data_IF_832962201676
#
_entry.id   IF_832962201676
#
_cell.length_a   1.000
_cell.length_b   1.000
_cell.length_c   1.000
_cell.angle_alpha   90.00
_cell.angle_beta   90.00
_cell.angle_gamma   90.00
#
_symmetry.space_group_name_H-M   'P 1'
#
loop_
_entity.id
_entity.type
_entity.pdbx_description
1 polymer ?
#
# COMPACT_ATOMS: atom_id res chain seq x y z
N UNK A 1 -7.97 16.19 10.97
CA UNK A 1 -6.30 14.96 10.46
C UNK A 1 -6.08 15.31 9.17
N UNK A 2 -4.65 15.33 8.64
CA UNK A 2 -3.91 15.37 7.21
C UNK A 2 -3.69 13.90 6.84
N UNK A 3 -4.36 13.13 6.12
CA UNK A 3 -3.96 11.77 6.01
C UNK A 3 -3.18 11.45 4.27
N UNK A 4 -2.44 11.08 4.42
CA UNK A 4 -1.94 10.42 3.16
C UNK A 4 -2.12 8.82 3.11
N UNK A 5 -2.84 8.88 1.99
CA UNK A 5 -3.71 7.31 1.76
C UNK A 5 -2.35 6.93 0.40
N UNK A 6 -1.23 6.30 1.20
CA UNK A 6 -0.61 5.74 0.08
C UNK A 6 -1.19 3.86 -0.86
N UNK A 7 -1.49 3.86 -2.11
CA UNK A 7 -1.98 2.93 -2.71
C UNK A 7 -0.94 2.54 -3.45
N UNK A 8 -0.17 1.50 -3.89
CA UNK A 8 0.60 1.22 -5.00
C UNK A 8 0.18 1.12 -6.44
N UNK A 9 -1.12 0.52 -6.66
CA UNK A 9 -1.69 0.66 -7.86
C UNK A 9 -2.60 1.58 -8.70
N UNK A 10 -3.61 1.52 -9.23
CA UNK A 10 -4.45 1.65 -10.26
C UNK A 10 -5.76 2.19 -9.47
N UNK A 11 -6.91 2.74 -9.29
CA UNK A 11 -7.75 3.38 -8.41
C UNK A 11 -8.78 2.19 -9.12
N UNK A 12 -8.61 1.85 -10.42
CA UNK A 12 -10.07 0.61 -10.84
C UNK A 12 -9.70 -0.70 -10.75
N UNK A 13 -10.53 -1.89 -10.80
CA UNK A 13 -10.62 -2.76 -11.32
C UNK A 13 -10.10 -3.53 -9.78
N UNK A 14 -9.01 -4.03 -9.02
CA UNK A 14 -9.07 -5.00 -7.88
C UNK A 14 -9.76 -4.51 -6.38
N UNK A 15 -9.99 -5.80 -5.64
CA UNK A 15 -10.13 -5.07 -4.75
C UNK A 15 -9.26 -4.43 -3.74
N UNK A 16 -8.16 -4.54 -3.93
CA UNK A 16 -7.74 -3.70 -2.66
C UNK A 16 -8.05 -1.80 -3.40
N UNK A 17 -7.84 -2.19 -4.59
CA UNK A 17 -8.51 -0.76 -5.45
C UNK A 17 -9.76 -0.28 -4.95
N UNK A 18 -10.56 -0.78 -4.99
CA UNK A 18 -11.53 -0.66 -4.26
C UNK A 18 -11.94 0.03 -2.89
N UNK A 19 -11.44 -0.96 -2.18
CA UNK A 19 -11.14 -0.72 -0.10
C UNK A 19 -10.33 0.86 -0.08
N UNK A 20 -9.24 1.24 -1.42
CA UNK A 20 -8.32 2.42 -1.43
C UNK A 20 -9.67 3.58 -1.80
N UNK A 21 -10.49 3.27 -2.70
CA UNK A 21 -11.46 4.39 -2.53
C UNK A 21 -12.42 4.68 -1.69
N UNK A 22 -12.71 3.62 -0.97
CA UNK A 22 -13.68 3.55 -0.54
C UNK A 22 -13.10 4.15 0.70
N UNK A 23 -11.41 4.23 1.42
CA UNK A 23 -11.09 4.70 2.44
C UNK A 23 -11.09 6.16 2.10
N UNK A 24 -10.27 6.69 1.26
CA UNK A 24 -10.54 7.62 0.89
C UNK A 24 -11.76 8.54 0.90
N UNK A 25 -12.96 8.38 0.49
CA UNK A 25 -14.30 9.02 0.50
C UNK A 25 -14.64 8.50 1.51
N UNK A 26 -14.92 7.60 2.55
CA UNK A 26 -15.15 7.46 3.81
C UNK A 26 -14.46 8.69 4.88
N UNK A 27 -13.23 8.75 4.78
CA UNK A 27 -12.46 9.63 5.36
C UNK A 27 -12.49 11.04 5.45
N UNK A 28 -12.61 11.21 3.57
CA UNK A 28 -13.09 12.39 3.29
C UNK A 28 -14.52 13.29 3.79
N UNK A 29 -15.53 12.31 3.68
CA UNK A 29 -16.65 12.87 4.48
C UNK A 29 -16.85 12.56 5.91
N UNK A 30 -15.58 11.93 6.17
CA UNK A 30 -15.33 12.37 8.21
C UNK A 30 -14.91 13.61 8.47
N UNK A 31 -14.56 14.47 7.41
CA UNK A 31 -14.13 15.83 7.74
C UNK A 31 -12.43 15.59 7.73
N UNK A 32 -11.84 14.59 7.48
CA UNK A 32 -10.32 14.59 7.17
C UNK A 32 -9.92 15.14 5.77
N UNK A 33 -8.88 15.46 5.86
CA UNK A 33 -7.93 15.97 4.47
C UNK A 33 -7.49 14.93 4.15
N UNK A 34 -7.47 14.10 3.48
CA UNK A 34 -7.23 13.20 2.26
C UNK A 34 -6.38 13.38 1.08
N UNK A 35 -5.01 12.82 1.35
CA UNK A 35 -4.52 12.75 -0.40
C UNK A 35 -4.11 11.37 -0.69
N UNK A 36 -4.41 10.82 -1.68
CA UNK A 36 -4.25 9.84 -2.29
C UNK A 36 -3.38 9.56 -3.14
N UNK A 37 -2.25 8.53 -3.10
CA UNK A 37 -0.90 8.62 -3.64
C UNK A 37 -1.15 7.37 -4.46
N UNK A 38 -1.11 7.14 -5.25
CA UNK A 38 -1.51 6.04 -6.75
C UNK A 38 -0.40 6.40 -7.71
N UNK A 39 -1.05 5.48 -8.49
CA UNK A 39 -0.42 5.40 -9.92
C UNK A 39 -1.87 5.68 -11.38
N UNK A 40 -2.90 6.20 -10.70
CA UNK A 40 -4.01 6.79 -11.38
C UNK A 40 -3.94 7.95 -12.04
N UNK A 41 -3.76 7.97 -13.20
CA UNK A 41 -3.73 9.20 -14.03
C UNK A 41 -5.05 9.84 -13.99
N UNK A 42 -6.09 9.62 -14.27
CA UNK A 42 -7.36 9.59 -14.34
C UNK A 42 -8.28 9.17 -13.07
N UNK A 43 -8.05 9.96 -11.87
CA UNK A 43 -8.61 9.95 -10.56
C UNK A 43 -10.16 10.32 -10.57
N UNK A 44 -10.25 11.63 -11.50
CA UNK A 44 -11.87 12.40 -11.47
C UNK A 44 -12.71 11.20 -12.01
N UNK A 45 -11.96 9.64 -12.41
CA UNK A 45 -13.05 9.09 -13.08
C UNK A 45 -13.81 8.26 -11.64
N UNK A 46 -13.02 8.44 -10.44
CA UNK A 46 -13.36 7.66 -9.49
C UNK A 46 -14.14 8.63 -7.96
N UNK A 47 -15.19 7.87 -7.71
CA UNK A 47 -16.10 8.62 -6.18
C UNK A 47 -14.39 8.93 -4.85
N UNK A 48 -14.07 9.66 -4.69
CA UNK A 48 -12.81 9.64 -4.05
C UNK A 48 -13.53 10.60 -2.68
N UNK A 49 -14.75 11.08 -2.66
CA UNK A 49 -15.19 11.82 -2.03
C UNK A 49 -14.75 13.59 -2.15
N UNK A 50 -14.12 14.26 -1.28
CA UNK A 50 -13.51 15.59 -0.91
C UNK A 50 -11.72 15.54 -1.43
N UNK A 51 -11.51 14.18 -1.31
CA UNK A 51 -9.89 13.44 -1.38
C UNK A 51 -9.40 14.25 -2.44
N UNK A 52 -8.27 14.59 -2.35
CA UNK A 52 -7.30 14.89 -3.59
C UNK A 52 -6.54 13.42 -3.97
N UNK A 53 -5.76 13.73 -5.03
CA UNK A 53 -5.19 12.19 -5.73
C UNK A 53 -3.95 12.71 -6.15
N UNK A 54 -2.72 12.22 -6.17
CA UNK A 54 -1.29 12.10 -6.74
C UNK A 54 -0.91 11.21 -7.66
N UNK A 55 -0.57 11.26 -8.90
CA UNK A 55 0.31 10.16 -9.20
C UNK A 55 1.99 9.97 -9.17
N UNK A 56 2.00 9.14 -8.65
CA UNK A 56 3.92 8.85 -8.84
C UNK A 56 4.18 8.48 -10.64
N UNK A 57 5.53 9.39 -10.83
CA UNK A 57 6.11 8.64 -11.61
C UNK A 57 7.49 7.68 -10.87
N UNK A 58 6.90 6.35 -11.52
CA UNK A 58 7.98 4.82 -11.87
C UNK A 58 9.23 5.42 -12.79
N UNK A 59 9.82 4.91 -11.94
CA UNK A 59 10.85 4.69 -12.36
C UNK A 59 11.14 3.35 -13.54
N UNK A 60 11.33 3.57 -15.01
CA UNK A 60 11.20 2.79 -16.26
C UNK A 60 9.36 2.58 -16.06
N UNK A 61 8.70 3.00 -15.42
CA UNK A 61 7.26 2.97 -15.99
C UNK A 61 6.64 1.39 -14.95
N UNK A 62 7.80 0.98 -13.95
CA UNK A 62 7.85 -0.53 -13.53
C UNK A 62 6.49 -0.74 -12.35
N UNK A 63 6.14 -1.54 -12.84
CA UNK A 63 4.82 -1.54 -11.54
C UNK A 63 5.34 -3.06 -10.83
N UNK A 64 5.49 -2.94 -9.54
CA UNK A 64 5.52 -4.46 -9.37
C UNK A 64 4.32 -5.04 -8.89
N UNK A 65 3.70 -5.74 -9.20
CA UNK A 65 2.59 -6.85 -9.11
C UNK A 65 2.67 -8.43 -8.45
N UNK A 66 1.21 -8.32 -7.89
CA UNK A 66 1.58 -9.93 -7.09
C UNK A 66 0.39 -10.90 -7.87
N UNK A 67 -0.13 -10.31 -8.97
CA UNK A 67 -1.03 -11.00 -9.83
C UNK A 67 -1.05 -10.00 -11.03
N UNK A 68 -0.53 -11.10 -12.14
CA UNK A 68 -0.52 -10.77 -13.55
C UNK A 68 -1.81 -10.48 -13.99
N UNK A 69 -2.16 -8.77 -14.61
CA UNK A 69 -3.05 -8.15 -14.91
C UNK A 69 -2.23 -7.17 -15.91
N UNK A 70 -2.95 -6.21 -16.64
CA UNK A 70 -2.87 -5.44 -17.90
C UNK A 70 -3.24 -4.12 -16.92
N UNK A 71 -2.00 -3.74 -16.71
CA UNK A 71 -1.96 -2.31 -15.81
C UNK A 71 -1.36 -0.95 -17.27
N UNK A 72 -2.77 -0.20 -17.65
CA UNK A 72 -2.33 0.84 -18.91
C UNK A 72 -1.22 1.79 -18.30
N UNK A 73 -0.77 1.47 -19.28
CA UNK A 73 0.52 2.80 -19.38
C UNK A 73 1.86 2.53 -18.75
N UNK A 74 1.64 1.22 -18.06
CA UNK A 74 2.68 0.61 -16.67
C UNK A 74 3.17 -0.64 -17.04
N UNK A 75 4.47 -0.61 -17.06
CA UNK A 75 5.62 -2.07 -17.07
C UNK A 75 5.01 -3.04 -15.91
N UNK A 76 4.00 -4.51 -16.03
CA UNK A 76 4.25 -4.99 -15.11
C UNK A 76 4.99 -5.76 -14.62
N UNK A 77 5.65 -6.19 -13.52
CA UNK A 77 6.43 -7.53 -13.18
C UNK A 77 6.34 -7.61 -12.01
N UNK A 78 6.03 -9.47 -11.75
CA UNK A 78 5.94 -9.74 -10.16
C UNK A 78 6.86 -9.31 -9.49
N UNK A 79 6.90 -8.60 -8.19
CA UNK A 79 7.54 -8.70 -6.97
C UNK A 79 8.46 -8.80 -7.20
N UNK A 80 8.53 -10.67 -6.38
CA UNK A 80 9.34 -11.53 -6.73
C UNK A 80 10.23 -11.49 -7.29
N UNK A 81 10.19 -11.20 -8.42
CA UNK A 81 11.29 -11.24 -9.82
C UNK A 81 11.90 -9.71 -10.27
N UNK A 82 11.32 -9.16 -9.05
CA UNK A 82 11.94 -7.85 -8.60
C UNK A 82 13.69 -7.73 -8.38
N UNK A 83 14.81 -7.29 -8.61
CA UNK A 83 16.10 -7.21 -8.62
C UNK A 83 16.39 -5.90 -7.36
N UNK A 84 16.66 -6.06 -6.50
CA UNK A 84 17.29 -4.89 -5.75
C UNK A 84 17.22 -3.85 -5.81
N UNK A 85 17.64 -3.40 -6.95
CA UNK A 85 17.96 -2.24 -7.74
C UNK A 85 16.50 -1.66 -7.67
N UNK A 86 15.58 -2.64 -8.66
CA UNK A 86 14.36 -2.08 -9.03
C UNK A 86 14.05 -2.11 -7.77
N UNK A 87 13.82 -2.79 -6.63
CA UNK A 87 12.65 -2.65 -5.59
C UNK A 87 13.07 -1.21 -4.85
N UNK A 88 14.35 -1.04 -4.64
CA UNK A 88 15.24 0.10 -4.08
C UNK A 88 14.70 1.50 -5.30
N UNK A 89 14.87 1.25 -6.60
CA UNK A 89 14.06 2.59 -7.28
C UNK A 89 12.58 2.63 -7.01
N UNK A 90 12.22 1.70 -6.77
CA UNK A 90 10.17 1.85 -6.87
C UNK A 90 10.16 2.39 -5.10
N UNK A 91 10.49 2.11 -4.53
CA UNK A 91 10.82 2.44 -2.63
C UNK A 91 10.72 3.98 -2.79
N UNK A 92 11.75 4.26 -3.44
CA UNK A 92 12.48 5.80 -3.24
C UNK A 92 11.50 6.91 -3.99
N UNK A 93 11.16 6.32 -5.44
CA UNK A 93 10.34 6.98 -5.69
C UNK A 93 9.06 7.71 -5.13
N UNK A 94 8.21 6.37 -4.87
CA UNK A 94 7.33 6.74 -3.87
C UNK A 94 7.02 7.28 -2.50
N UNK A 95 8.82 6.87 -2.18
CA UNK A 95 8.68 7.59 -0.65
C UNK A 95 8.96 9.30 -0.61
N UNK A 96 9.60 9.74 -2.26
CA UNK A 96 9.94 11.06 -2.23
C UNK A 96 8.29 11.64 -2.33
N UNK A 97 7.53 11.12 -3.21
CA UNK A 97 6.11 11.52 -3.59
C UNK A 97 5.60 11.87 -2.34
N UNK A 98 5.81 11.00 -1.38
CA UNK A 98 4.99 10.93 0.39
C UNK A 98 5.92 12.51 0.84
N UNK A 99 7.48 12.26 1.19
CA UNK A 99 7.91 13.36 1.87
C UNK A 99 7.42 14.46 0.72
N UNK A 100 7.40 14.91 -0.30
CA UNK A 100 7.23 16.24 -0.89
C UNK A 100 5.26 16.30 -0.11
N UNK A 101 4.87 15.60 -0.01
CA UNK A 101 3.47 16.18 0.85
C UNK A 101 3.26 16.34 2.29
N UNK A 102 4.42 15.84 3.19
CA UNK A 102 4.43 16.32 4.68
C UNK A 102 4.67 17.27 5.01
N UNK A 103 3.85 18.42 5.61
CA UNK A 103 3.41 17.14 7.01
C UNK A 103 2.18 16.46 7.22
N UNK A 104 2.56 15.53 7.65
CA UNK A 104 1.01 14.39 7.79
C UNK A 104 0.48 14.13 9.14
N UNK A 105 -0.49 14.12 9.42
CA UNK A 105 -1.01 13.36 10.79
C UNK A 105 -0.37 12.03 10.98
N UNK A 106 -1.00 11.38 9.75
CA UNK A 106 -0.77 9.74 9.80
C UNK A 106 -0.91 9.39 7.84
N UNK A 107 0.71 8.83 7.61
CA UNK A 107 0.83 7.97 6.46
C UNK A 107 0.18 6.48 6.70
N UNK A 108 -0.87 6.18 5.89
CA UNK A 108 -1.74 5.05 5.48
C UNK A 108 -0.94 4.00 4.30
N UNK A 109 -0.55 2.93 4.28
CA UNK A 109 0.05 2.25 3.12
C UNK A 109 -0.59 0.96 2.92
N UNK A 110 -0.97 0.77 1.69
CA UNK A 110 -1.40 -0.32 1.35
C UNK A 110 -0.39 -1.13 0.67
N UNK A 111 -0.41 -3.02 0.83
CA UNK A 111 0.17 -3.51 1.13
C UNK A 111 1.50 -3.80 2.06
N UNK A 112 2.04 -5.13 2.66
CA UNK A 112 3.10 -4.78 3.30
C UNK A 112 4.28 -5.26 2.68
N UNK A 113 4.32 -5.68 1.08
CA UNK A 113 5.70 -5.87 0.58
C UNK A 113 5.99 -4.68 -0.19
N UNK A 114 4.79 -3.53 -0.33
CA UNK A 114 4.83 -2.55 -0.86
C UNK A 114 4.91 -1.47 -0.33
N UNK A 115 4.01 -1.48 0.17
CA UNK A 115 3.90 -0.39 1.45
C UNK A 115 4.48 -0.38 2.39
N UNK A 116 4.74 -1.31 2.99
CA UNK A 116 5.55 -1.34 4.24
C UNK A 116 7.26 -0.64 4.20
N UNK A 117 7.39 -1.25 3.25
CA UNK A 117 8.78 -0.49 2.41
C UNK A 117 8.97 1.22 2.30
N UNK A 118 7.74 1.11 1.59
CA UNK A 118 7.23 2.73 1.11
C UNK A 118 7.53 3.81 2.30
N UNK A 119 6.65 3.00 3.23
CA UNK A 119 6.07 3.94 4.71
C UNK A 119 7.16 4.00 5.51
N UNK A 120 8.06 2.90 5.90
CA UNK A 120 9.21 2.99 6.19
C UNK A 120 10.37 4.22 5.95
N UNK A 121 10.83 4.16 4.13
CA UNK A 121 11.35 5.08 4.03
C UNK A 121 10.40 6.74 3.65
N UNK A 122 9.46 7.26 4.02
CA UNK A 122 8.76 8.17 4.02
C UNK A 122 9.20 9.32 4.64
N UNK A 123 9.92 8.35 6.09
CA UNK A 123 10.16 9.41 7.06
C UNK A 123 9.68 9.56 8.37
N UNK A 124 7.60 9.77 8.18
CA UNK A 124 7.16 10.26 9.11
C UNK A 124 6.55 8.50 9.29
N UNK A 125 5.43 8.81 10.82
CA UNK A 125 4.89 8.09 11.37
C UNK A 125 3.96 7.17 10.84
N UNK A 126 4.16 5.99 10.12
CA UNK A 126 2.66 5.15 9.52
C UNK A 126 2.28 3.67 9.74
N UNK A 127 0.98 3.58 9.24
CA UNK A 127 0.25 2.32 9.20
C UNK A 127 0.35 1.57 8.11
N UNK A 128 0.53 0.39 8.16
CA UNK A 128 0.10 -0.60 6.66
C UNK A 128 -1.16 -1.73 6.89
N UNK A 129 -1.77 -1.86 5.72
CA UNK A 129 -2.76 -2.54 5.45
C UNK A 129 -2.29 -3.56 4.50
N UNK A 130 -2.29 -4.69 5.36
CA UNK A 130 -2.30 -6.13 4.72
C UNK A 130 -3.15 -7.05 3.76
N UNK A 131 -2.61 -7.24 2.62
CA UNK A 131 -4.08 -7.52 1.47
C UNK A 131 -3.23 -9.00 1.19
N UNK A 132 -4.48 -9.91 0.99
CA UNK A 132 -4.36 -11.44 0.74
C UNK A 132 -3.58 -11.84 -0.37
N UNK A 133 -3.53 -10.64 -1.66
CA UNK A 133 -2.72 -11.40 -2.63
C UNK A 133 -1.36 -11.62 -2.79
N UNK A 134 -0.68 -10.86 -1.89
CA UNK A 134 0.51 -10.48 -1.75
C UNK A 134 1.05 -11.11 -0.63
N UNK A 135 0.32 -11.67 -0.17
CA UNK A 135 0.57 -12.62 1.48
C UNK A 135 0.67 -14.22 0.81
N UNK A 136 -0.66 -14.45 -0.28
CA UNK A 136 -0.93 -15.76 -0.64
C UNK A 136 0.27 -15.94 -1.93
N UNK A 137 0.48 -15.18 -2.34
CA UNK A 137 0.65 -14.92 -4.08
C UNK A 137 2.27 -14.95 -3.98
N UNK A 138 2.90 -13.96 -3.22
CA UNK A 138 4.48 -13.35 -3.74
C UNK A 138 5.13 -14.11 -2.34
N UNK A 139 4.41 -14.08 -1.10
CA UNK A 139 5.19 -14.24 0.00
C UNK A 139 4.90 -15.90 0.39
N UNK A 140 4.23 -16.51 0.24
CA UNK A 140 3.92 -18.38 0.68
C UNK A 140 5.31 -18.73 0.36
N UNK A 141 6.08 -19.45 0.86
CA UNK A 141 6.94 -20.34 0.15
C UNK A 141 8.38 -19.46 -0.37
N UNK A 142 8.46 -18.01 0.18
CA UNK A 142 9.57 -17.29 0.16
C UNK A 142 9.79 -16.23 1.23
N UNK A 143 10.84 -17.50 1.99
CA UNK A 143 11.26 -16.73 3.55
C UNK A 143 11.70 -15.34 3.48
N UNK A 144 12.53 -15.56 2.51
CA UNK A 144 13.52 -13.79 2.50
C UNK A 144 12.37 -12.73 2.17
N UNK A 145 11.35 -12.76 1.38
CA UNK A 145 10.31 -11.80 1.67
C UNK A 145 9.86 -11.38 2.80
N UNK A 146 9.15 -12.82 3.86
CA UNK A 146 8.74 -12.69 4.98
C UNK A 146 9.61 -11.84 5.59
N UNK A 147 10.65 -12.34 5.72
CA UNK A 147 12.03 -11.35 6.88
C UNK A 147 11.95 -9.89 5.88
N UNK A 148 12.10 -9.81 5.03
CA UNK A 148 11.59 -8.09 4.62
C UNK A 148 10.76 -7.39 5.18
N UNK A 149 9.03 -8.04 4.65
CA UNK A 149 8.80 -7.92 5.37
C UNK A 149 8.20 -7.32 7.02
N UNK A 150 8.54 -8.43 7.56
CA UNK A 150 9.17 -8.45 9.24
C UNK A 150 9.59 -6.86 9.71
N UNK A 151 10.78 -6.74 8.72
CA UNK A 151 11.89 -5.97 9.21
C UNK A 151 11.29 -4.50 8.90
N UNK A 152 10.15 -4.50 7.99
CA UNK A 152 9.82 -2.99 7.49
C UNK A 152 8.25 -2.92 8.63
N UNK A 153 7.81 -3.89 9.06
CA UNK A 153 6.65 -3.65 9.86
C UNK A 153 6.80 -3.57 11.32
N UNK A 154 7.88 -4.32 11.61
CA UNK A 154 8.56 -3.25 12.84
C UNK A 154 8.63 -2.18 13.32
N UNK A 155 8.98 -1.27 12.04
CA UNK A 155 9.37 0.19 11.96
C UNK A 155 7.36 0.88 11.58
N UNK A 156 6.38 0.19 11.76
CA UNK A 156 4.91 0.83 11.82
C UNK A 156 4.09 0.62 12.61
N UNK A 157 3.96 1.76 13.11
CA UNK A 157 2.77 2.03 14.15
C UNK A 157 1.86 1.01 14.04
N UNK A 158 1.18 0.73 13.47
CA UNK A 158 0.32 -0.64 13.30
C UNK A 158 -0.44 -1.31 12.06
N UNK A 159 -0.15 -2.56 11.77
CA UNK A 159 -0.08 -3.41 10.94
C UNK A 159 -2.09 -3.75 11.00
N UNK A 160 -2.83 -3.72 9.68
CA UNK A 160 -4.15 -3.84 9.50
C UNK A 160 -4.65 -4.55 8.94
N UNK A 161 -5.49 -5.66 9.01
CA UNK A 161 -5.95 -6.68 8.20
C UNK A 161 -7.56 -7.01 8.23
N UNK A 162 -8.00 -7.64 7.35
CA UNK A 162 -9.50 -7.53 6.68
C UNK A 162 -10.37 -8.65 7.44
N UNK A 163 -10.06 -9.78 7.81
CA UNK A 163 -10.59 -10.97 8.41
C UNK A 163 -9.59 -11.61 9.12
N UNK A 164 -9.86 -12.46 10.22
CA UNK A 164 -9.15 -13.57 10.77
C UNK A 164 -8.36 -14.32 9.64
N UNK A 165 -8.68 -14.46 8.65
CA UNK A 165 -7.90 -15.46 7.33
C UNK A 165 -6.52 -14.66 7.60
N UNK A 166 -7.07 -13.44 7.00
CA UNK A 166 -5.74 -12.59 6.46
C UNK A 166 -4.46 -12.32 7.89
N UNK A 167 -5.21 -12.39 8.87
CA UNK A 167 -4.25 -12.26 10.41
C UNK A 167 -3.11 -13.35 10.78
N UNK A 168 -4.18 -14.72 10.20
CA UNK A 168 -3.31 -16.37 10.37
C UNK A 168 -2.20 -16.34 9.41
N UNK A 169 -2.83 -15.88 7.70
CA UNK A 169 -2.08 -16.12 6.85
C UNK A 169 -0.72 -15.14 7.08
N UNK A 170 -0.52 -13.33 7.48
CA UNK A 170 0.32 -12.55 7.94
C UNK A 170 1.27 -13.42 8.93
N UNK A 171 0.86 -14.31 9.50
CA UNK A 171 1.25 -14.82 11.16
C UNK A 171 2.16 -15.51 10.08
N UNK A 172 1.60 -16.40 9.53
CA UNK A 172 2.26 -17.60 9.24
C UNK A 172 3.76 -17.22 7.82
N UNK A 173 3.33 -16.39 7.12
CA UNK A 173 4.18 -15.34 6.40
C UNK A 173 5.31 -14.33 6.85
N UNK A 174 4.66 -13.74 7.44
CA UNK A 174 5.77 -13.12 8.50
C UNK A 174 6.49 -13.75 10.06
N UNK A 175 5.45 -14.17 10.37
CA UNK A 175 6.13 -14.61 11.46
C UNK A 175 5.00 -13.43 12.88
N UNK A 176 5.42 -13.89 13.96
CA UNK A 176 5.08 -12.46 14.85
C UNK A 176 5.13 -11.75 14.59
N UNK A 177 3.84 -10.38 14.82
CA UNK A 177 4.10 -8.95 14.85
C UNK A 177 3.10 -8.22 15.54
N UNK A 178 3.57 -7.39 16.14
CA UNK A 178 3.04 -6.67 16.78
C UNK A 178 2.16 -6.08 16.42
N UNK A 179 1.05 -5.25 17.32
CA UNK A 179 0.31 -4.15 17.11
C UNK A 179 -0.95 -4.57 15.72
N UNK A 180 -1.26 -5.82 15.38
CA UNK A 180 -1.85 -6.13 14.43
C UNK A 180 -3.15 -5.80 15.20
N UNK A 181 -4.44 -4.93 14.22
CA UNK A 181 -5.69 -4.67 14.12
C UNK A 181 -6.89 -4.70 12.77
N UNK A 182 -7.44 -5.13 13.60
CA UNK A 182 -8.68 -5.71 12.09
C UNK A 182 -9.31 -3.93 11.37
N UNK A 183 -9.34 -4.02 10.52
CA UNK A 183 -10.08 -2.77 9.86
C UNK A 183 -10.38 -3.58 8.62
N UNK A 184 -11.88 -3.66 8.11
CA UNK A 184 -12.61 -4.27 7.18
C UNK A 184 -13.32 -3.00 6.70
N UNK A 185 -13.88 -3.35 5.33
CA UNK A 185 -14.75 -2.70 4.34
C UNK A 185 -16.17 -3.30 5.17
N UNK A 186 -16.54 -4.05 5.56
CA UNK A 186 -17.95 -4.22 6.58
C UNK A 186 -18.30 -3.33 7.78
N UNK A 187 -17.17 -2.41 8.17
CA UNK A 187 -17.12 -1.66 9.38
C UNK A 187 -16.74 0.04 8.79
N UNK A 188 -16.60 -0.10 7.46
CA UNK A 188 -16.58 1.76 6.74
C UNK A 188 -18.07 1.74 6.37
#
# INVERSE_FOLDING_TARGET
MRILLWHGYLLGGTGSNVYCRALAREWSRGGHEVVVVSQERAPEQYDLGSAQAVAVDLPGRLLPVFVMDRYEGLEAKFLQDFSEAERRAYVEANAAALRALLPADLVFTNHVLMGGPVGAASGAPFRVKAHGSELEYSMRGRPELGQWARETLARADATYVGSEHIREVLADVVGHTDRVFDLSLIHI
#
